data_IF_228880271181
#
_entry.id   IF_228880271181
#
_cell.length_a   1.000
_cell.length_b   1.000
_cell.length_c   1.000
_cell.angle_alpha   90.00
_cell.angle_beta   90.00
_cell.angle_gamma   90.00
#
_symmetry.space_group_name_H-M   'P 1'
#
loop_
_entity.id
_entity.type
_entity.pdbx_description
1 polymer ?
#
# COMPACT_ATOMS: atom_id res chain seq x y z
N UNK A 1 -5.99 4.80 15.11
CA UNK A 1 -6.26 3.31 16.03
C UNK A 1 -7.91 3.21 16.03
N UNK A 2 -8.51 2.63 15.24
CA UNK A 2 -10.28 2.82 15.48
C UNK A 2 -10.39 1.88 16.59
N UNK A 3 -11.49 2.06 17.22
CA UNK A 3 -11.60 1.67 18.39
C UNK A 3 -10.90 1.72 19.74
N UNK A 4 -9.64 2.32 19.33
CA UNK A 4 -8.36 2.74 20.74
C UNK A 4 -9.36 3.06 22.13
N UNK A 5 -10.28 3.80 21.98
CA UNK A 5 -10.88 4.62 22.73
C UNK A 5 -12.76 3.76 22.87
N UNK A 6 -12.87 2.84 22.71
CA UNK A 6 -14.19 2.19 22.39
C UNK A 6 -13.65 0.37 22.69
N UNK A 7 -14.76 0.26 23.41
CA UNK A 7 -14.78 -1.64 23.35
C UNK A 7 -15.05 -2.10 21.95
N UNK A 8 -14.33 -1.46 20.71
CA UNK A 8 -14.76 -2.34 19.59
C UNK A 8 -13.70 -2.10 18.70
N UNK A 9 -13.34 -2.86 17.87
CA UNK A 9 -12.15 -3.38 16.81
C UNK A 9 -12.38 -2.86 15.52
N UNK A 10 -11.44 -2.80 14.93
CA UNK A 10 -11.69 -2.76 13.26
C UNK A 10 -12.27 -4.07 12.73
N UNK A 11 -11.53 -5.15 13.09
CA UNK A 11 -12.41 -6.74 12.98
C UNK A 11 -13.92 -6.65 13.25
N UNK A 12 -14.60 -6.18 14.19
CA UNK A 12 -16.05 -6.20 14.45
C UNK A 12 -16.60 -5.59 13.52
N UNK A 13 -16.34 -3.87 13.33
CA UNK A 13 -17.08 -2.97 11.93
C UNK A 13 -16.97 -3.69 10.58
N UNK A 14 -15.38 -4.52 10.32
CA UNK A 14 -15.70 -5.05 9.45
C UNK A 14 -17.21 -6.25 9.08
N UNK A 15 -16.91 -6.82 10.37
CA UNK A 15 -18.19 -8.14 10.75
C UNK A 15 -19.51 -7.55 10.19
N UNK A 16 -19.95 -6.94 11.29
CA UNK A 16 -20.87 -5.44 10.87
C UNK A 16 -21.45 -5.37 9.77
N UNK A 17 -20.13 -4.38 8.88
CA UNK A 17 -20.64 -3.77 7.69
C UNK A 17 -20.61 -5.46 6.93
N UNK A 18 -19.82 -6.80 7.12
CA UNK A 18 -20.49 -7.58 5.52
C UNK A 18 -21.95 -7.98 6.15
N UNK A 19 -22.75 -7.80 7.34
CA UNK A 19 -24.23 -7.98 7.42
C UNK A 19 -25.24 -6.85 6.93
N UNK A 20 -24.72 -5.94 6.32
CA UNK A 20 -25.59 -4.42 5.36
C UNK A 20 -25.87 -5.03 4.09
N UNK A 21 -27.06 -5.13 3.64
CA UNK A 21 -28.03 -5.34 2.00
C UNK A 21 -26.97 -4.63 1.23
N UNK A 22 -26.97 -4.84 0.29
CA UNK A 22 -26.63 -3.91 -1.33
C UNK A 22 -25.00 -3.82 -1.77
N UNK A 23 -24.99 -3.28 -2.84
CA UNK A 23 -23.96 -3.38 -3.56
C UNK A 23 -23.07 -2.01 -3.30
N UNK A 24 -22.09 -2.36 -2.39
CA UNK A 24 -20.69 -1.40 -1.96
C UNK A 24 -19.45 -1.79 -2.24
N UNK A 25 -18.36 -1.04 -1.49
CA UNK A 25 -17.25 -1.36 -2.00
C UNK A 25 -16.37 -0.80 -0.32
N UNK A 26 -15.96 -1.45 0.41
CA UNK A 26 -15.45 -1.18 1.65
C UNK A 26 -13.65 -1.18 1.72
N UNK A 27 -13.23 0.10 1.71
CA UNK A 27 -11.82 0.32 1.99
C UNK A 27 -10.80 0.79 3.02
N UNK A 28 -10.55 -0.52 3.42
CA UNK A 28 -9.70 0.30 4.95
C UNK A 28 -8.41 0.73 4.28
N UNK A 29 -8.02 1.75 5.45
CA UNK A 29 -7.23 3.02 5.04
C UNK A 29 -5.98 2.76 5.74
N UNK A 30 -4.89 3.44 5.52
CA UNK A 30 -3.99 3.12 6.15
C UNK A 30 -3.41 2.51 8.24
N UNK A 31 -2.83 1.12 7.32
CA UNK A 31 -2.80 0.26 8.78
C UNK A 31 -1.16 0.85 9.47
N UNK A 32 -1.42 0.69 11.26
CA UNK A 32 0.15 0.40 11.53
C UNK A 32 0.22 -1.06 12.12
N UNK A 33 1.75 -1.63 11.13
CA UNK A 33 2.07 -2.86 11.95
C UNK A 33 1.84 -3.29 13.19
N UNK A 34 2.30 -2.54 14.59
CA UNK A 34 1.97 -2.53 15.83
C UNK A 34 0.17 -2.99 16.17
N UNK A 35 -0.67 -2.07 15.33
CA UNK A 35 -2.16 -2.51 15.59
C UNK A 35 -2.53 -3.69 15.07
N UNK A 36 -1.87 -4.17 14.46
CA UNK A 36 -2.54 -5.65 13.46
C UNK A 36 -1.66 -7.00 13.81
N UNK A 37 -0.33 -6.73 14.31
CA UNK A 37 0.11 -7.73 14.58
C UNK A 37 -0.15 -8.48 15.95
N UNK A 38 0.09 -9.52 16.30
CA UNK A 38 -0.66 -10.77 17.03
C UNK A 38 -1.65 -11.00 16.81
N UNK A 39 -2.48 -10.37 16.15
CA UNK A 39 -4.19 -9.95 15.65
C UNK A 39 -4.04 -10.59 14.30
N UNK A 40 -3.09 -10.56 13.59
CA UNK A 40 -3.01 -10.81 12.08
C UNK A 40 -4.81 -11.88 11.71
N UNK A 41 -4.14 -13.20 11.92
CA UNK A 41 -5.29 -14.29 11.06
C UNK A 41 -6.55 -13.36 11.64
N UNK A 42 -6.83 -12.90 12.66
CA UNK A 42 -8.50 -12.53 12.72
C UNK A 42 -8.98 -11.34 11.59
N UNK A 43 -7.92 -10.84 11.58
CA UNK A 43 -7.92 -9.18 11.40
C UNK A 43 -8.44 -9.80 9.65
N UNK A 44 -7.23 -11.03 8.91
CA UNK A 44 -7.36 -11.19 7.55
C UNK A 44 -8.80 -11.66 7.42
N UNK A 45 -8.97 -12.99 8.67
CA UNK A 45 -10.32 -13.25 8.40
C UNK A 45 -11.55 -12.23 8.25
N UNK A 46 -11.43 -11.36 8.97
CA UNK A 46 -12.78 -10.32 9.12
C UNK A 46 -12.56 -9.40 7.63
N UNK A 47 -11.38 -9.07 6.92
CA UNK A 47 -11.33 -9.11 5.63
C UNK A 47 -11.77 -10.10 4.20
N UNK A 48 -12.53 -10.96 4.92
CA UNK A 48 -13.30 -12.24 4.16
C UNK A 48 -14.67 -11.78 3.22
N UNK A 49 -15.12 -10.71 3.54
CA UNK A 49 -16.29 -9.99 2.71
C UNK A 49 -15.72 -9.51 1.43
N UNK A 50 -16.52 -10.13 0.05
CA UNK A 50 -16.24 -9.88 -0.94
C UNK A 50 -16.38 -8.03 -1.43
N UNK A 51 -16.93 -7.71 -0.77
CA UNK A 51 -17.11 -6.38 -0.96
C UNK A 51 -16.24 -5.64 -0.18
N UNK A 52 -15.16 -5.96 0.52
CA UNK A 52 -13.93 -5.40 1.23
C UNK A 52 -12.72 -5.47 0.38
N UNK A 53 -11.96 -4.77 -0.39
CA UNK A 53 -11.17 -4.76 -1.00
C UNK A 53 -9.71 -5.65 -0.61
N UNK A 54 -9.08 -6.64 -1.66
CA UNK A 54 -8.01 -6.56 -0.71
C UNK A 54 -7.01 -6.22 -1.06
N UNK A 55 -6.65 -5.03 -0.73
CA UNK A 55 -6.12 -3.92 -0.29
C UNK A 55 -5.40 -3.60 0.78
N UNK A 56 -4.08 -3.55 1.09
CA UNK A 56 -3.63 -3.29 1.98
C UNK A 56 -2.61 -2.18 2.51
N UNK A 57 -2.53 -1.01 2.98
CA UNK A 57 -1.55 0.37 2.95
C UNK A 57 -1.19 0.10 4.11
N UNK A 58 -0.13 -0.82 4.73
CA UNK A 58 1.25 -1.16 5.76
C UNK A 58 2.36 -0.09 5.74
N UNK A 59 2.35 1.42 6.29
CA UNK A 59 3.89 2.10 5.93
C UNK A 59 4.79 1.32 7.28
N UNK A 60 5.91 1.08 6.97
CA UNK A 60 6.99 0.32 7.07
C UNK A 60 8.00 1.40 7.63
N UNK A 61 8.26 2.69 6.77
CA UNK A 61 8.99 3.83 6.71
C UNK A 61 10.53 3.73 6.44
N UNK A 62 11.06 2.29 7.08
CA UNK A 62 12.61 2.32 6.84
C UNK A 62 12.71 0.52 7.01
N UNK A 63 13.67 0.11 6.12
CA UNK A 63 14.11 -1.49 6.35
C UNK A 63 15.14 -1.72 7.39
N UNK A 64 15.51 -0.43 8.07
CA UNK A 64 16.42 -0.67 9.81
C UNK A 64 15.46 -0.47 10.63
N UNK A 65 15.18 -1.46 11.75
CA UNK A 65 15.19 -1.37 12.83
C UNK A 65 15.69 -0.07 13.58
N UNK A 66 17.20 0.25 13.66
CA UNK A 66 17.83 1.40 14.34
C UNK A 66 17.06 2.60 14.06
N UNK A 67 16.67 3.13 12.30
CA UNK A 67 16.03 3.83 11.99
C UNK A 67 14.74 3.96 12.44
N UNK A 68 13.92 2.80 12.56
CA UNK A 68 12.44 2.80 13.19
C UNK A 68 12.64 3.61 14.42
N UNK A 69 13.28 3.17 15.37
CA UNK A 69 13.44 3.63 16.56
C UNK A 69 14.12 5.48 16.75
N UNK A 70 15.09 5.26 15.95
CA UNK A 70 15.26 6.37 15.62
C UNK A 70 14.05 7.80 15.60
N UNK A 71 13.35 6.84 14.56
CA UNK A 71 11.72 8.05 14.10
C UNK A 71 10.83 7.74 15.05
N UNK A 72 10.95 7.07 16.67
CA UNK A 72 10.04 6.64 17.52
C UNK A 72 8.68 6.25 16.72
N UNK A 73 8.92 4.92 15.75
CA UNK A 73 7.72 4.18 15.66
C UNK A 73 7.78 3.10 16.38
N UNK A 74 6.51 2.86 16.80
CA UNK A 74 6.11 2.13 17.99
C UNK A 74 5.92 0.52 17.31
N UNK A 75 6.28 0.38 16.01
CA UNK A 75 6.57 -1.18 15.56
C UNK A 75 7.92 -1.59 15.22
N UNK A 76 7.74 -3.28 14.81
CA UNK A 76 8.81 -3.29 14.31
C UNK A 76 8.72 -3.95 13.04
N UNK A 77 10.10 -4.31 12.90
CA UNK A 77 10.67 -5.13 10.94
C UNK A 77 9.64 -6.66 11.68
N UNK A 78 9.54 -7.33 12.75
CA UNK A 78 8.88 -8.53 12.83
C UNK A 78 7.14 -8.18 12.97
N UNK A 79 6.83 -7.67 12.93
CA UNK A 79 5.91 -7.41 13.15
C UNK A 79 5.15 -6.76 11.71
N UNK A 80 5.79 -6.23 11.04
CA UNK A 80 5.57 -5.92 9.89
C UNK A 80 5.89 -7.27 9.27
N UNK A 81 6.69 -8.03 9.23
CA UNK A 81 6.78 -8.85 7.98
C UNK A 81 5.78 -10.56 8.58
N UNK A 82 5.07 -10.41 10.27
CA UNK A 82 3.82 -11.24 10.58
C UNK A 82 2.64 -10.65 9.41
N UNK A 83 2.82 -9.68 9.47
CA UNK A 83 1.17 -8.96 8.94
C UNK A 83 1.12 -9.33 7.64
N UNK A 84 2.28 -9.06 6.52
CA UNK A 84 2.35 -9.14 5.43
C UNK A 84 2.42 -10.96 4.89
N UNK A 85 3.07 -11.41 5.70
CA UNK A 85 3.28 -12.83 5.16
C UNK A 85 1.67 -13.59 5.79
N UNK A 86 0.97 -13.07 7.09
CA UNK A 86 -0.23 -13.91 7.03
C UNK A 86 -1.23 -13.10 5.55
N UNK A 87 -1.63 -11.76 5.77
CA UNK A 87 -2.07 -11.49 4.65
C UNK A 87 -2.16 -12.25 3.45
N UNK A 88 -0.77 -12.12 2.90
CA UNK A 88 -0.30 -12.91 1.65
C UNK A 88 -1.04 -14.45 1.48
N UNK A 89 -0.96 -15.08 2.61
CA UNK A 89 -1.56 -16.19 2.91
C UNK A 89 -2.63 -17.06 2.23
N UNK A 90 -3.51 -15.39 3.20
CA UNK A 90 -4.80 -15.60 2.55
C UNK A 90 -5.59 -15.27 1.72
N UNK A 91 -5.11 -13.74 1.31
CA UNK A 91 -4.96 -13.02 -0.26
C UNK A 91 -3.64 -13.00 -0.87
N UNK A 92 -3.31 -14.18 -1.61
CA UNK A 92 -2.05 -14.12 -2.82
C UNK A 92 -1.67 -12.99 -3.65
N UNK A 93 -2.93 -12.61 -4.13
CA UNK A 93 -3.24 -11.13 -4.94
C UNK A 93 -3.03 -9.60 -4.64
N UNK A 94 -3.15 -10.02 -3.67
CA UNK A 94 -3.61 -8.69 -2.41
C UNK A 94 -2.95 -7.35 -3.10
N UNK A 95 -3.29 -6.68 -3.37
CA UNK A 95 -2.45 -5.15 -3.37
C UNK A 95 -1.90 -4.96 -2.18
N UNK A 96 -0.85 -4.38 -1.77
CA UNK A 96 0.47 -4.33 -0.79
C UNK A 96 0.93 -2.65 -1.08
N UNK A 97 0.70 -1.83 -0.89
CA UNK A 97 1.20 -0.46 -0.73
C UNK A 97 2.00 0.00 0.99
N UNK A 98 3.23 0.40 0.74
CA UNK A 98 4.02 0.74 1.40
C UNK A 98 4.59 2.22 1.34
N UNK A 99 4.74 2.90 2.32
CA UNK A 99 5.40 4.13 2.59
C UNK A 99 7.23 4.11 3.00
N UNK A 100 7.92 4.86 2.39
CA UNK A 100 9.40 4.70 3.25
C UNK A 100 9.52 6.33 3.07
N UNK A 101 10.44 6.48 3.81
CA UNK A 101 11.28 8.02 4.31
C UNK A 101 12.49 7.19 4.19
N UNK A 102 13.20 8.18 3.03
CA UNK A 102 14.75 8.45 2.93
C UNK A 102 15.22 9.50 3.64
N UNK A 103 16.87 9.51 3.82
CA UNK A 103 17.64 10.62 4.33
C UNK A 103 17.09 10.96 5.73
N UNK A 104 16.42 9.92 6.66
CA UNK A 104 16.60 10.73 8.05
C UNK A 104 17.79 10.82 8.67
N UNK A 105 18.11 11.86 9.66
CA UNK A 105 18.89 11.81 10.52
C UNK A 105 20.13 10.65 10.62
N UNK A 106 21.10 9.76 10.33
CA UNK A 106 21.90 9.05 11.14
C UNK A 106 21.57 7.78 10.25
N UNK A 107 20.75 8.25 9.13
CA UNK A 107 20.85 6.87 8.16
C UNK A 107 22.36 6.47 7.49
N UNK A 108 22.80 5.46 7.75
CA UNK A 108 24.06 4.72 6.87
C UNK A 108 23.76 4.59 5.58
N UNK A 109 24.48 4.04 5.16
CA UNK A 109 24.43 3.08 3.91
C UNK A 109 23.64 1.82 3.90
N UNK A 110 24.25 1.04 5.29
CA UNK A 110 24.11 -0.42 5.86
C UNK A 110 22.23 0.21 6.28
N UNK A 111 21.86 0.95 6.56
CA UNK A 111 20.26 1.12 6.92
C UNK A 111 19.34 1.14 5.80
N UNK A 112 20.19 2.18 4.39
CA UNK A 112 19.66 2.35 3.38
C UNK A 112 19.35 0.92 2.18
N UNK A 113 20.87 -0.05 2.70
CA UNK A 113 20.50 -1.46 2.06
C UNK A 113 19.55 -1.95 2.53
N UNK A 114 19.27 -2.28 3.61
CA UNK A 114 18.49 -3.17 4.45
C UNK A 114 16.87 -2.80 3.96
N UNK A 115 16.50 -1.25 3.64
CA UNK A 115 15.30 -0.87 3.13
C UNK A 115 15.40 -1.38 1.55
N UNK A 116 16.57 -1.28 1.24
CA UNK A 116 16.13 -1.97 -0.28
C UNK A 116 16.20 -3.24 -0.66
N UNK A 117 16.48 -4.13 0.80
CA UNK A 117 16.54 -5.72 0.34
C UNK A 117 15.00 -6.15 1.40
N UNK A 118 14.63 -5.28 2.32
CA UNK A 118 12.97 -5.35 3.05
C UNK A 118 12.23 -5.17 1.65
N UNK A 119 12.12 -4.10 0.94
CA UNK A 119 11.54 -3.90 -0.65
C UNK A 119 11.70 -4.82 -1.13
N UNK A 120 12.84 -5.16 -1.46
CA UNK A 120 12.99 -6.82 -2.67
C UNK A 120 12.29 -8.36 -2.31
N UNK A 121 12.53 -8.31 -0.80
CA UNK A 121 12.15 -9.70 -0.40
C UNK A 121 9.92 -9.04 0.11
N UNK A 122 9.95 -8.14 0.19
CA UNK A 122 8.74 -8.15 0.66
C UNK A 122 7.44 -7.71 -1.03
N UNK A 123 8.02 -7.04 -1.65
CA UNK A 123 7.78 -7.10 -3.01
C UNK A 123 6.31 -6.52 -2.98
N UNK A 124 6.45 -4.72 -2.63
CA UNK A 124 4.95 -4.25 -2.67
C UNK A 124 4.90 -4.23 -4.08
N UNK A 125 3.27 -3.80 -4.00
CA UNK A 125 2.95 -2.97 -5.83
C UNK A 125 2.90 -1.75 -5.79
N UNK A 126 2.93 -1.11 -4.58
CA UNK A 126 3.55 0.55 -5.33
C UNK A 126 4.56 0.60 -3.30
N UNK A 127 5.24 1.68 -3.59
CA UNK A 127 6.14 2.19 -2.89
C UNK A 127 5.91 3.73 -2.95
N UNK A 128 5.39 4.43 -2.10
CA UNK A 128 5.56 5.95 -1.61
C UNK A 128 7.08 6.58 -1.15
N UNK A 129 7.67 6.60 -1.74
CA UNK A 129 9.37 7.10 -1.14
C UNK A 129 9.59 8.62 -1.23
N UNK A 130 9.28 8.99 0.02
CA UNK A 130 9.44 10.51 0.72
C UNK A 130 10.84 10.54 1.50
N UNK A 131 11.66 12.16 0.99
CA UNK A 131 12.72 12.09 1.57
C UNK A 131 12.12 12.96 2.91
N UNK A 132 13.35 12.77 3.60
CA UNK A 132 12.83 13.04 5.09
C UNK A 132 12.82 14.64 5.11
N UNK A 133 11.73 14.77 5.52
CA UNK A 133 11.78 16.99 6.28
C UNK A 133 11.47 17.37 7.47
N UNK A 134 12.45 17.94 8.25
CA UNK A 134 12.34 18.14 9.55
C UNK A 134 11.00 18.71 9.73
N UNK A 135 10.21 18.80 10.64
CA UNK A 135 9.19 19.66 10.87
C UNK A 135 9.17 20.20 12.23
N UNK A 136 9.19 21.53 12.45
CA UNK A 136 9.45 22.75 13.37
C UNK A 136 8.78 22.30 14.92
N UNK A 137 9.49 21.76 15.64
CA UNK A 137 8.95 21.46 17.07
C UNK A 137 9.22 19.82 17.49
N UNK A 138 9.91 18.94 16.04
CA UNK A 138 10.02 17.71 16.43
C UNK A 138 11.44 17.48 17.10
N UNK A 139 11.85 16.24 17.88
CA UNK A 139 12.93 16.01 18.29
C UNK A 139 14.06 16.16 16.76
N UNK A 140 14.07 14.78 16.13
CA UNK A 140 14.48 15.25 14.90
C UNK A 140 14.71 16.40 13.92
N UNK A 141 14.33 17.69 14.37
CA UNK A 141 14.44 18.58 13.64
C UNK A 141 15.11 19.63 14.51
N UNK A 142 16.07 18.98 15.29
CA UNK A 142 17.39 19.01 15.61
C UNK A 142 18.66 18.56 15.41
N UNK A 143 18.39 17.31 14.79
CA UNK A 143 19.82 15.63 14.59
C UNK A 143 20.21 16.49 13.34
N UNK A 144 21.82 16.23 13.41
CA UNK A 144 22.43 16.16 11.74
C UNK A 144 22.01 15.33 10.74
N UNK A 145 21.77 16.49 9.76
CA UNK A 145 20.76 15.91 8.32
C UNK A 145 22.01 15.13 7.60
N UNK A 146 21.55 14.02 6.95
CA UNK A 146 22.15 13.49 5.79
C UNK A 146 22.97 14.61 4.95
N UNK A 147 23.63 14.31 4.00
CA UNK A 147 24.35 15.25 3.23
C UNK A 147 23.15 15.50 1.91
N UNK A 148 22.84 16.17 1.43
CA UNK A 148 21.35 15.94 0.23
C UNK A 148 21.93 15.46 -0.68
N UNK A 149 23.43 15.49 -1.06
CA UNK A 149 23.77 14.61 -2.41
C UNK A 149 23.43 13.13 -2.20
N UNK A 150 23.69 12.77 -1.01
CA UNK A 150 23.00 11.14 -0.29
C UNK A 150 22.11 11.21 -0.36
N UNK A 151 21.22 11.88 0.09
CA UNK A 151 19.71 11.64 0.01
C UNK A 151 19.14 12.22 -1.26
N UNK A 152 19.54 12.63 -2.22
CA UNK A 152 18.89 12.64 -3.71
C UNK A 152 19.73 11.00 -4.18
N UNK A 153 20.76 10.80 -4.10
CA UNK A 153 21.11 9.60 -4.59
C UNK A 153 20.75 8.37 -4.33
N UNK A 154 20.11 8.41 -3.02
CA UNK A 154 19.35 7.05 -2.27
C UNK A 154 17.63 7.40 -2.81
N UNK A 155 17.14 8.37 -2.63
CA UNK A 155 15.86 8.43 -3.18
C UNK A 155 15.61 8.12 -4.97
N UNK A 156 16.49 8.49 -5.29
CA UNK A 156 17.18 7.37 -7.01
C UNK A 156 16.57 6.45 -7.26
N UNK A 157 17.67 5.85 -6.25
CA UNK A 157 17.97 4.40 -5.76
C UNK A 157 16.35 3.78 -5.76
N UNK A 158 15.76 4.20 -4.52
CA UNK A 158 14.28 3.66 -4.38
C UNK A 158 13.21 3.92 -5.49
N UNK A 159 13.60 4.97 -5.62
CA UNK A 159 12.77 5.21 -7.23
C UNK A 159 12.96 4.76 -7.94
N UNK A 160 13.71 3.95 -8.52
CA UNK A 160 13.96 3.07 -9.50
C UNK A 160 13.62 1.51 -9.22
N UNK A 161 13.93 1.24 -7.66
CA UNK A 161 13.52 0.39 -7.56
C UNK A 161 11.58 -0.04 -7.79
N UNK A 162 11.07 0.91 -6.66
CA UNK A 162 9.66 1.14 -7.04
C UNK A 162 8.75 1.08 -8.35
N UNK A 163 9.93 1.90 -9.48
CA UNK A 163 9.05 1.59 -10.73
C UNK A 163 9.46 0.28 -11.17
N UNK A 164 10.61 -0.45 -10.52
CA UNK A 164 10.82 -2.09 -11.42
C UNK A 164 9.60 -3.26 -10.25
N UNK A 165 9.80 -2.97 -9.45
CA UNK A 165 8.15 -4.22 -8.49
C UNK A 165 7.26 -3.56 -8.88
N UNK A 166 6.81 -2.35 -9.06
CA UNK A 166 5.26 -1.98 -9.34
C UNK A 166 5.21 -2.60 -10.50
N UNK A 167 6.18 -2.12 -11.95
CA UNK A 167 5.63 -2.78 -13.19
C UNK A 167 5.76 -4.61 -12.71
N UNK A 168 6.58 -4.91 -12.48
CA UNK A 168 6.15 -6.57 -12.44
C UNK A 168 5.34 -6.88 -11.83
N UNK A 169 4.73 -6.34 -10.89
CA UNK A 169 3.40 -6.58 -9.82
C UNK A 169 1.99 -7.02 -11.41
N UNK A 170 2.25 -5.49 -11.73
CA UNK A 170 0.89 -5.35 -12.48
C UNK A 170 0.87 -6.21 -13.71
N UNK A 171 2.26 -6.71 -14.53
CA UNK A 171 2.34 -6.98 -15.88
C UNK A 171 1.86 -8.24 -15.45
N UNK A 172 1.23 -9.28 -14.73
CA UNK A 172 0.86 -10.65 -14.22
C UNK A 172 -0.30 -10.33 -14.83
N UNK A 173 -0.82 -9.08 -14.86
CA UNK A 173 -1.95 -9.30 -14.93
C UNK A 173 -2.81 -9.00 -16.40
N UNK A 174 -1.74 -8.67 -17.53
CA UNK A 174 -2.20 -8.04 -18.51
C UNK A 174 -2.68 -9.61 -19.38
N UNK A 175 -4.02 -9.47 -20.01
CA UNK A 175 -4.48 -10.03 -20.98
C UNK A 175 -5.51 -11.22 -19.89
N UNK A 176 -5.69 -10.90 -18.61
CA UNK A 176 -7.02 -10.96 -17.79
C UNK A 176 -8.13 -10.38 -17.85
N UNK A 177 -9.42 -10.89 -17.80
CA UNK A 177 -10.29 -10.61 -17.39
C UNK A 177 -11.17 -10.50 -16.22
N UNK A 178 -11.62 -9.36 -15.61
CA UNK A 178 -11.70 -9.08 -14.10
C UNK A 178 -13.23 -7.91 -14.31
N UNK A 179 -13.86 -8.02 -13.56
CA UNK A 179 -14.67 -7.00 -12.86
C UNK A 179 -14.73 -5.83 -12.38
N UNK A 180 -14.89 -4.40 -12.71
CA UNK A 180 -13.93 -3.35 -11.98
C UNK A 180 -15.27 -2.34 -11.90
N UNK A 181 -15.58 -2.08 -10.64
CA UNK A 181 -15.90 -0.30 -10.26
C UNK A 181 -15.61 1.06 -10.65
N UNK A 182 -16.21 1.66 -11.78
CA UNK A 182 -15.84 3.01 -12.33
C UNK A 182 -16.08 3.54 -10.87
N UNK A 183 -14.91 4.51 -10.92
CA UNK A 183 -14.31 5.42 -9.60
C UNK A 183 -14.65 6.83 -9.87
N UNK A 184 -13.77 7.41 -10.69
CA UNK A 184 -13.70 8.66 -11.22
C UNK A 184 -13.16 8.79 -12.98
N UNK A 185 -13.69 10.07 -12.91
CA UNK A 185 -13.00 10.37 -14.85
C UNK A 185 -12.09 11.98 -14.25
N UNK A 186 -11.18 11.68 -14.48
CA UNK A 186 -9.71 12.28 -14.07
C UNK A 186 -9.69 13.12 -15.42
N UNK A 187 -10.24 12.69 -16.45
CA UNK A 187 -9.85 13.25 -17.85
C UNK A 187 -10.68 12.99 -18.89
N UNK A 188 -11.32 14.23 -19.43
CA UNK A 188 -12.41 13.75 -20.70
C UNK A 188 -11.53 12.80 -21.71
N UNK A 189 -12.93 11.52 -21.70
CA UNK A 189 -12.19 10.55 -22.61
C UNK A 189 -11.76 9.55 -21.63
N UNK A 190 -11.52 9.63 -20.52
CA UNK A 190 -11.06 8.18 -19.43
C UNK A 190 -11.99 8.21 -18.29
N UNK A 191 -12.27 7.03 -17.95
CA UNK A 191 -12.52 6.62 -16.26
C UNK A 191 -11.49 5.39 -15.38
N UNK A 192 -11.30 6.17 -14.39
CA UNK A 192 -10.51 5.22 -13.18
C UNK A 192 -11.47 4.31 -12.81
N UNK A 193 -11.52 3.12 -12.85
CA UNK A 193 -11.99 2.15 -12.42
C UNK A 193 -11.04 1.26 -11.01
N UNK A 194 -11.61 0.24 -10.49
CA UNK A 194 -11.08 -0.33 -9.26
C UNK A 194 -11.16 -1.78 -9.32
N UNK A 195 -10.45 -2.66 -9.41
CA UNK A 195 -10.59 -3.89 -9.03
C UNK A 195 -10.92 -5.03 -7.95
N UNK A 196 -11.13 -5.53 -7.32
CA UNK A 196 -11.05 -6.30 -5.88
C UNK A 196 -9.94 -6.34 -5.39
N UNK A 197 -8.95 -5.98 -5.82
CA UNK A 197 -7.37 -5.68 -5.19
C UNK A 197 -7.36 -4.09 -4.75
N UNK A 198 -8.66 -3.14 -5.18
CA UNK A 198 -8.35 -1.39 -5.51
C UNK A 198 -7.69 -1.38 -6.43
N UNK A 199 -6.47 -2.13 -7.51
CA UNK A 199 -5.81 -1.29 -8.11
C UNK A 199 -6.46 -0.58 -9.40
N UNK A 200 -5.43 0.23 -9.84
CA UNK A 200 -6.19 1.34 -10.59
C UNK A 200 -5.95 0.75 -11.77
N UNK A 201 -7.24 0.92 -12.80
CA UNK A 201 -7.12 0.60 -14.37
C UNK A 201 -8.11 1.95 -15.25
N UNK A 202 -7.57 2.09 -16.05
CA UNK A 202 -7.78 2.93 -16.79
C UNK A 202 -8.64 3.06 -18.04
N UNK A 203 -10.05 2.99 -18.22
CA UNK A 203 -10.85 2.65 -19.44
C UNK A 203 -10.29 3.80 -20.37
N UNK A 204 -10.24 3.73 -21.36
CA UNK A 204 -10.05 5.16 -22.57
C UNK A 204 -11.69 5.50 -23.23
N UNK A 205 -12.56 5.60 -21.68
CA UNK A 205 -13.56 6.50 -22.58
C UNK A 205 -14.49 6.59 -21.56
N UNK A 206 -15.28 7.98 -21.62
CA UNK A 206 -16.32 8.51 -20.45
C UNK A 206 -17.27 7.20 -20.29
N UNK A 207 -17.44 6.93 -19.18
CA UNK A 207 -18.42 5.48 -18.68
C UNK A 207 -19.34 6.56 -17.21
N UNK A 208 -20.54 5.92 -17.12
CA UNK A 208 -21.06 6.73 -15.40
C UNK A 208 -20.22 5.94 -14.38
N UNK A 209 -20.57 6.62 -13.67
CA UNK A 209 -19.67 6.13 -12.25
C UNK A 209 -20.26 5.41 -11.15
N UNK A 210 -19.87 4.70 -10.13
CA UNK A 210 -20.42 3.57 -9.61
C UNK A 210 -20.98 2.33 -9.81
N UNK A 211 -20.58 1.99 -11.65
CA UNK A 211 -20.96 1.12 -12.21
C UNK A 211 -20.13 0.11 -12.11
N UNK A 212 -20.57 -1.12 -12.68
CA UNK A 212 -19.57 -2.26 -12.57
C UNK A 212 -19.35 -2.98 -14.64
N UNK A 213 -17.89 -3.13 -14.71
CA UNK A 213 -18.29 -3.43 -15.94
C UNK A 213 -17.16 -4.60 -15.83
N UNK A 214 -17.07 -5.54 -16.94
CA UNK A 214 -16.24 -6.76 -17.32
C UNK A 214 -14.79 -5.97 -18.22
N UNK A 215 -14.00 -6.38 -18.11
CA UNK A 215 -13.16 -5.72 -18.21
C UNK A 215 -11.73 -6.54 -18.99
N UNK A 216 -11.16 -6.67 -19.98
CA UNK A 216 -9.71 -7.11 -20.35
C UNK A 216 -8.35 -6.03 -20.12
N UNK A 217 -7.62 -6.26 -19.73
CA UNK A 217 -6.66 -5.85 -19.02
C UNK A 217 -5.69 -5.97 -20.26
N UNK A 218 -5.35 -4.82 -21.38
CA UNK A 218 -4.44 -4.86 -22.29
C UNK A 218 -3.23 -4.77 -21.74
N UNK A 219 -2.73 -3.99 -21.19
CA UNK A 219 -1.49 -3.16 -21.10
C UNK A 219 -1.02 -2.79 -19.45
N UNK A 220 0.00 -2.65 -19.10
CA UNK A 220 0.40 -2.41 -17.22
C UNK A 220 1.50 -1.28 -17.53
N UNK A 221 1.61 -0.27 -16.90
CA UNK A 221 2.37 0.41 -16.39
C UNK A 221 2.55 0.24 -14.86
N UNK A 222 3.73 1.01 -14.27
CA UNK A 222 3.92 1.43 -13.11
C UNK A 222 2.83 2.46 -12.48
N UNK A 223 1.82 1.48 -11.16
CA UNK A 223 1.21 2.09 -11.05
C UNK A 223 -0.48 2.27 -11.20
N UNK A 224 -0.53 1.71 -12.64
CA UNK A 224 -2.23 1.59 -12.83
C UNK A 224 -1.90 0.65 -14.10
N UNK A 225 -2.95 -0.04 -14.78
CA UNK A 225 -3.50 -0.72 -15.70
C UNK A 225 -4.17 0.04 -16.91
N UNK A 226 -4.26 -0.43 -18.02
CA UNK A 226 -5.06 -0.25 -19.33
C UNK A 226 -5.86 -1.41 -19.52
N UNK A 227 -7.01 -1.14 -19.92
CA UNK A 227 -8.63 -2.38 -20.12
C UNK A 227 -9.13 -1.56 -21.44
N UNK A 228 -9.78 -2.30 -21.67
CA UNK A 228 -11.11 -2.45 -22.98
C UNK A 228 -12.12 -3.31 -21.98
N UNK A 229 -13.61 -2.65 -22.34
CA UNK A 229 -14.65 -3.47 -22.14
C UNK A 229 -14.66 -4.91 -23.02
N UNK A 230 -15.20 -5.83 -22.35
CA UNK A 230 -15.20 -7.33 -23.13
C UNK A 230 -16.68 -7.34 -23.28
#
# INVERSE_FOLDING_TARGET
AFGADTDSSLENLLNELSHLDGEFRLRVGMLNPMLVAGRSHEMAKAWSDPRTYKFMHLPIQSGSQKILDSMARDHTLEEFWEVVEVFRDYYPEMMIITDIITGFPGETDEDHQETLDLLNRSSPDLVNVTRFSPRKGTPASRYKRVDGRIVKKRSRELTNLRKELGAKSFKKFVGKETSVLTVENKRKGSTLCRDDNYRPIILKQDLPLGEFYDIKIIDSEYGFMTAILV
#
